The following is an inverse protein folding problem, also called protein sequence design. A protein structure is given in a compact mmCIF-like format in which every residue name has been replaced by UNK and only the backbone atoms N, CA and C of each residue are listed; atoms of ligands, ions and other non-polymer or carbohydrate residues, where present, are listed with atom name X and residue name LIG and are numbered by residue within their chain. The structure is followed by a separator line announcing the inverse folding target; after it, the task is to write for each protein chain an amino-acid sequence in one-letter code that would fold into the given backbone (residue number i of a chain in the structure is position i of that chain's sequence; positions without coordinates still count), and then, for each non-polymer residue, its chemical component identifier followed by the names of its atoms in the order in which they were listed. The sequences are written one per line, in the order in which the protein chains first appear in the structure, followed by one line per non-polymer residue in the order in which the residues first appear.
data_IF_395978543481
#
_entry.id   IF_395978543481
#
_cell.length_a   1.000
_cell.length_b   1.000
_cell.length_c   1.000
_cell.angle_alpha   90.00
_cell.angle_beta   90.00
_cell.angle_gamma   90.00
#
_symmetry.space_group_name_H-M   'P 1'
#
loop_
_entity.id
_entity.type
_entity.pdbx_description
1 polymer ?
#
# COMPACT_ATOMS: atom_id res chain seq x y z
N UNK A 1 -1.01 9.32 -10.77
CA UNK A 1 0.48 9.21 -10.19
C UNK A 1 1.01 9.87 -9.59
N UNK A 2 2.16 10.80 -10.27
CA UNK A 2 2.99 11.94 -9.78
C UNK A 2 2.17 12.50 -7.78
N UNK A 3 0.88 13.18 -8.13
CA UNK A 3 0.09 13.61 -6.99
C UNK A 3 -0.13 12.93 -5.84
N UNK A 4 -0.42 11.92 -5.84
CA UNK A 4 -0.68 10.80 -4.85
C UNK A 4 0.88 10.35 -4.60
N UNK A 5 2.02 9.90 -5.18
CA UNK A 5 3.03 9.65 -5.07
C UNK A 5 4.08 10.50 -3.86
N UNK A 6 3.34 11.90 -4.44
CA UNK A 6 4.03 12.80 -3.98
C UNK A 6 3.46 13.12 -2.17
N UNK A 7 1.95 13.24 -2.19
CA UNK A 7 1.25 12.84 -0.97
C UNK A 7 2.11 11.66 0.39
N UNK A 8 2.18 10.55 -0.70
CA UNK A 8 2.64 9.33 0.14
C UNK A 8 4.08 9.52 0.54
N UNK A 9 4.89 10.24 -0.24
CA UNK A 9 6.35 10.53 0.00
C UNK A 9 6.54 11.61 1.38
N UNK A 10 5.38 12.49 1.07
CA UNK A 10 5.12 13.40 2.52
C UNK A 10 5.07 13.00 3.61
N UNK A 11 4.27 11.95 3.87
CA UNK A 11 3.23 11.11 4.37
C UNK A 11 5.13 10.24 5.39
N UNK A 12 5.51 9.14 4.23
CA UNK A 12 6.49 8.77 4.95
C UNK A 12 7.54 9.26 5.46
N UNK A 13 7.88 10.75 5.05
CA UNK A 13 9.69 11.40 5.35
C UNK A 13 8.79 11.85 6.78
N UNK A 14 7.90 12.87 6.89
CA UNK A 14 7.64 12.80 8.24
C UNK A 14 7.17 11.81 9.60
N UNK A 15 7.13 10.88 8.81
CA UNK A 15 6.96 9.80 10.20
C UNK A 15 8.56 9.16 10.18
N UNK A 16 9.30 9.33 9.36
CA UNK A 16 10.93 8.71 9.52
C UNK A 16 11.26 9.11 10.86
N UNK A 17 12.59 8.32 11.33
CA UNK A 17 13.18 8.63 12.46
C UNK A 17 14.44 8.28 12.62
N UNK A 18 15.17 8.51 13.33
CA UNK A 18 17.00 8.66 13.03
C UNK A 18 17.41 7.32 12.65
N UNK A 19 16.71 6.38 12.80
CA UNK A 19 16.66 4.84 12.50
C UNK A 19 15.53 4.33 11.76
N UNK A 20 14.58 4.68 11.69
CA UNK A 20 13.86 4.56 10.83
C UNK A 20 12.98 4.65 9.77
N UNK A 21 12.96 4.55 8.49
CA UNK A 21 12.82 4.87 7.10
C UNK A 21 11.64 4.48 6.70
N UNK A 22 10.76 5.16 6.23
CA UNK A 22 9.03 4.38 5.73
C UNK A 22 9.50 4.96 4.52
N UNK A 23 8.85 4.01 3.50
CA UNK A 23 8.56 3.89 2.38
C UNK A 23 6.88 3.85 1.68
N UNK A 24 6.11 4.79 0.90
CA UNK A 24 5.30 4.63 0.19
C UNK A 24 5.30 4.91 -1.08
N UNK A 25 4.82 3.68 -1.58
CA UNK A 25 4.28 4.24 -3.41
C UNK A 25 3.04 3.33 -3.57
N UNK A 26 2.70 4.20 -4.98
CA UNK A 26 1.57 3.54 -5.77
C UNK A 26 2.60 3.59 -7.22
N UNK A 27 2.42 2.47 -7.63
CA UNK A 27 2.80 2.33 -9.28
C UNK A 27 1.49 1.61 -9.58
N UNK A 28 1.38 1.47 -11.52
CA UNK A 28 0.78 0.77 -12.38
C UNK A 28 1.61 -0.52 -12.50
N UNK A 29 1.20 -1.67 -12.17
CA UNK A 29 1.97 -3.26 -12.86
C UNK A 29 1.48 -3.60 -13.78
N UNK A 30 0.12 -3.15 -14.79
CA UNK A 30 0.08 -3.43 -16.10
C UNK A 30 -1.13 -2.41 -16.48
N UNK A 31 -1.34 -2.06 -17.78
CA UNK A 31 -2.68 -1.46 -18.01
C UNK A 31 -3.76 -2.44 -18.30
N UNK A 32 -2.98 -3.49 -18.76
CA UNK A 32 -3.97 -4.84 -19.00
C UNK A 32 -4.75 -6.07 -17.57
N UNK A 33 -6.40 -5.27 -17.34
CA UNK A 33 -6.55 -5.84 -15.87
C UNK A 33 -6.66 -7.35 -16.14
N UNK A 34 -6.66 -7.99 -17.26
CA UNK A 34 -6.15 -9.61 -17.70
C UNK A 34 -5.30 -10.48 -16.80
N UNK A 35 -3.93 -9.63 -17.03
CA UNK A 35 -2.77 -10.00 -16.71
C UNK A 35 -3.03 -10.93 -15.02
N UNK A 36 -2.00 -11.91 -15.40
CA UNK A 36 -2.16 -12.90 -14.19
C UNK A 36 -1.52 -12.20 -13.04
N UNK A 37 -2.42 -11.99 -11.85
CA UNK A 37 -2.10 -10.98 -10.52
C UNK A 37 -1.32 -11.44 -9.69
N UNK A 38 -1.23 -12.98 -9.90
CA UNK A 38 -0.39 -13.85 -8.80
C UNK A 38 1.23 -13.95 -9.36
N UNK A 39 1.29 -13.52 -10.68
CA UNK A 39 2.82 -13.03 -11.14
C UNK A 39 3.01 -11.88 -11.28
N UNK A 40 1.82 -10.54 -11.17
CA UNK A 40 2.13 -9.50 -10.83
C UNK A 40 2.57 -9.17 -9.30
N UNK A 41 1.84 -9.83 -8.59
CA UNK A 41 2.31 -9.75 -6.85
C UNK A 41 3.81 -10.16 -6.72
N UNK A 42 4.05 -11.15 -7.14
CA UNK A 42 5.33 -11.79 -7.43
C UNK A 42 6.64 -10.88 -7.57
N UNK A 43 6.12 -9.82 -8.84
CA UNK A 43 6.96 -9.04 -9.41
C UNK A 43 7.64 -8.13 -8.53
N UNK A 44 6.38 -7.80 -8.07
CA UNK A 44 6.34 -6.59 -7.31
C UNK A 44 6.99 -6.41 -6.00
N UNK A 45 6.68 -7.64 -5.48
CA UNK A 45 7.44 -8.07 -4.03
C UNK A 45 8.85 -8.87 -4.45
N UNK A 46 8.89 -9.15 -5.23
CA UNK A 46 10.27 -9.82 -5.72
C UNK A 46 10.84 -10.70 -4.74
N UNK A 47 9.76 -11.78 -4.48
CA UNK A 47 9.52 -13.05 -4.02
C UNK A 47 10.26 -14.37 -4.96
N UNK A 48 11.36 -14.38 -4.14
CA UNK A 48 11.76 -15.81 -4.48
C UNK A 48 11.17 -17.26 -4.43
N UNK A 49 11.83 -17.77 -4.74
CA UNK A 49 11.37 -18.88 -4.17
C UNK A 49 11.14 -19.88 -3.01
N UNK A 50 12.10 -19.21 -2.21
CA UNK A 50 12.14 -20.08 -1.11
C UNK A 50 10.75 -18.54 0.14
N UNK A 51 10.03 -17.84 -0.57
CA UNK A 51 9.00 -17.08 0.05
C UNK A 51 7.92 -17.91 -0.26
N UNK A 52 7.03 -17.52 0.82
CA UNK A 52 5.51 -17.84 0.66
C UNK A 52 4.51 -16.40 0.73
N UNK A 53 4.12 -16.51 -0.51
CA UNK A 53 3.39 -15.44 -1.27
C UNK A 53 2.04 -16.12 -1.30
N UNK A 54 1.08 -15.01 -0.32
CA UNK A 54 -0.31 -15.58 -0.61
C UNK A 54 -1.17 -14.62 -0.63
N UNK A 55 -2.46 -14.23 -1.60
CA UNK A 55 -3.19 -13.27 -1.86
C UNK A 55 -4.77 -13.44 -1.71
N UNK A 56 -4.97 -12.35 -0.77
CA UNK A 56 -6.24 -12.41 0.24
C UNK A 56 -7.21 -11.54 -0.58
N UNK A 57 -7.83 -12.03 -0.98
CA UNK A 57 -8.81 -11.19 -1.50
C UNK A 57 -9.82 -10.76 -0.88
N UNK A 58 -9.95 -9.57 -0.51
CA UNK A 58 -10.59 -8.28 0.06
C UNK A 58 -12.03 -8.15 -0.31
N UNK A 59 -13.19 -8.71 0.73
CA UNK A 59 -14.91 -8.41 0.00
C UNK A 59 -14.62 -7.15 1.02
N UNK A 60 -14.49 -6.36 1.64
CA UNK A 60 -14.78 -5.47 1.77
C UNK A 60 -13.87 -4.36 2.12
N UNK A 61 -13.12 -4.13 0.88
CA UNK A 61 -11.72 -3.61 1.12
C UNK A 61 -11.52 -2.43 1.74
N UNK A 62 -12.22 -1.26 1.70
CA UNK A 62 -12.23 -0.44 2.38
C UNK A 62 -11.79 -0.48 3.96
N UNK A 63 -12.87 -1.36 4.91
CA UNK A 63 -12.89 -1.80 6.08
C UNK A 63 -11.71 -2.44 6.25
N UNK A 64 -11.43 -3.44 5.41
CA UNK A 64 -10.35 -4.31 5.63
C UNK A 64 -8.59 -3.19 5.71
N UNK A 65 -8.66 -2.75 4.47
CA UNK A 65 -7.37 -1.50 4.72
C UNK A 65 -7.72 -0.84 5.78
N UNK A 66 -8.47 -0.16 6.47
CA UNK A 66 -8.54 0.43 7.58
C UNK A 66 -8.09 -0.12 8.55
N UNK A 67 -7.80 -1.81 9.27
CA UNK A 67 -7.36 -2.66 9.84
C UNK A 67 -5.98 -2.45 9.46
N UNK A 68 -5.18 -1.98 10.74
CA UNK A 68 -3.34 -2.04 10.28
C UNK A 68 -3.17 -3.51 11.12
N UNK A 69 -2.86 -4.35 9.87
CA UNK A 69 -2.03 -5.66 10.07
C UNK A 69 -0.96 -6.02 10.84
N UNK A 70 -0.21 -4.73 11.59
CA UNK A 70 0.82 -4.98 12.41
C UNK A 70 0.41 -4.16 13.52
N UNK A 71 1.06 -4.57 14.86
CA UNK A 71 1.22 -3.91 16.14
C UNK A 71 1.70 -2.70 16.08
N UNK A 72 1.00 -1.37 16.23
CA UNK A 72 2.05 -0.43 16.24
C UNK A 72 2.25 0.35 14.71
N UNK A 73 1.90 -0.11 13.66
CA UNK A 73 1.80 -0.44 12.38
C UNK A 73 1.10 1.31 11.85
N UNK A 74 0.41 1.62 12.50
CA UNK A 74 -0.76 2.61 12.30
C UNK A 74 -0.31 4.50 12.78
N UNK A 75 0.70 3.86 13.80
CA UNK A 75 1.47 4.91 14.44
C UNK A 75 2.89 5.02 13.81
N UNK A 76 3.72 3.91 13.63
CA UNK A 76 4.68 4.43 12.47
C UNK A 76 4.42 4.57 11.30
N UNK A 77 3.15 3.94 10.48
CA UNK A 77 2.99 4.65 9.38
C UNK A 77 1.96 6.05 9.03
N UNK A 78 1.66 6.82 10.32
CA UNK A 78 0.73 7.84 10.01
C UNK A 78 0.72 8.53 11.55
N UNK A 79 1.71 8.63 12.30
CA UNK A 79 1.51 9.05 13.94
C UNK A 79 1.72 10.26 13.66
N UNK A 80 2.42 10.93 12.30
CA UNK A 80 2.16 12.26 12.39
C UNK A 80 2.15 12.59 10.59
N UNK A 81 0.97 13.98 10.51
CA UNK A 81 0.32 14.77 9.65
C UNK A 81 1.24 15.50 8.62
N UNK A 82 1.66 15.12 7.53
CA UNK A 82 2.65 16.33 7.30
C UNK A 82 1.68 18.01 7.25
N UNK A 83 3.24 18.80 7.38
CA UNK A 83 2.34 20.24 7.46
C UNK A 83 1.27 20.63 5.83
N UNK A 84 0.29 21.14 5.59
CA UNK A 84 -0.49 21.85 4.45
C UNK A 84 -1.17 20.94 4.05
N UNK A 85 -1.27 19.45 4.72
CA UNK A 85 -2.40 18.49 4.88
C UNK A 85 -3.56 18.74 5.28
N UNK A 86 -4.66 19.22 4.93
CA UNK A 86 -6.17 19.14 5.69
C UNK A 86 -6.94 17.73 5.78
N UNK A 87 -7.04 17.27 6.45
CA UNK A 87 -7.74 15.54 6.28
C UNK A 87 -8.86 15.73 6.18
N UNK A 88 -9.54 16.95 6.57
CA UNK A 88 -11.23 17.20 6.97
C UNK A 88 -11.78 16.35 7.65
N UNK A 89 -11.28 15.55 8.71
CA UNK A 89 -11.78 15.07 9.77
C UNK A 89 -11.89 13.30 9.49
N UNK A 90 -10.70 13.31 8.32
CA UNK A 90 -10.71 12.07 8.05
C UNK A 90 -9.31 11.38 8.60
N UNK A 91 -9.45 10.25 9.29
CA UNK A 91 -8.32 9.41 9.83
C UNK A 91 -6.78 9.80 8.32
N UNK A 92 -5.89 9.21 8.20
CA UNK A 92 -4.76 9.09 7.41
C UNK A 92 -5.37 8.12 6.43
N UNK A 93 -5.64 6.85 7.15
CA UNK A 93 -5.73 5.65 5.94
C UNK A 93 -7.27 6.42 4.67
N UNK A 94 -8.04 6.71 5.63
CA UNK A 94 -9.28 7.43 4.99
C UNK A 94 -9.14 8.43 3.92
N UNK A 95 -8.30 9.63 4.36
CA UNK A 95 -7.80 10.15 3.75
C UNK A 95 -6.48 9.83 2.17
N UNK A 96 -6.30 8.56 2.36
CA UNK A 96 -5.14 7.45 1.41
C UNK A 96 -6.26 6.96 0.25
N UNK A 97 -7.20 5.97 1.15
CA UNK A 97 -8.51 5.73 0.24
C UNK A 97 -9.06 6.91 -0.63
N UNK A 98 -9.13 7.78 -0.14
CA UNK A 98 -9.82 9.00 -1.09
C UNK A 98 -8.96 9.64 -2.35
N UNK A 99 -7.44 9.52 -1.88
CA UNK A 99 -6.50 9.92 -3.08
C UNK A 99 -6.39 8.46 -4.22
N UNK A 100 -6.82 7.58 -3.60
CA UNK A 100 -6.80 5.82 -4.65
C UNK A 100 -7.94 5.93 -4.93
N UNK A 101 -8.91 6.53 -5.10
CA UNK A 101 -10.02 6.80 -5.72
C UNK A 101 -10.01 7.51 -6.45
N UNK A 102 -9.20 8.73 -6.25
CA UNK A 102 -9.29 9.72 -7.05
C UNK A 102 -8.00 9.60 -8.01
N UNK A 103 -7.31 8.56 -7.88
CA UNK A 103 -6.26 8.05 -9.22
C UNK A 103 -7.03 6.91 -9.77
N UNK A 104 -7.61 6.09 -9.33
CA UNK A 104 -8.37 4.91 -10.00
C UNK A 104 -9.72 5.73 -10.93
N UNK A 105 -10.30 6.87 -10.34
CA UNK A 105 -11.82 7.49 -10.87
C UNK A 105 -12.88 5.76 -10.89
N UNK A 106 -12.92 5.42 -10.32
CA UNK A 106 -13.93 4.26 -9.85
C UNK A 106 -13.48 3.61 -8.64
N UNK A 107 -13.84 2.48 -8.16
CA UNK A 107 -14.02 1.29 -7.38
C UNK A 107 -13.17 0.52 -8.14
N UNK A 108 -12.56 -0.31 -7.27
CA UNK A 108 -11.32 -1.90 -7.66
C UNK A 108 -12.35 -2.77 -8.14
N UNK A 109 -12.25 -3.41 -9.09
CA UNK A 109 -12.72 -4.56 -9.47
C UNK A 109 -13.06 -5.40 -8.64
N UNK A 110 -11.70 -5.72 -8.10
CA UNK A 110 -10.64 -6.68 -6.89
C UNK A 110 -9.80 -6.01 -6.27
N UNK A 111 -9.50 -6.01 -4.51
CA UNK A 111 -8.38 -5.56 -3.52
C UNK A 111 -7.74 -6.92 -3.38
N UNK A 112 -6.61 -6.80 -3.33
CA UNK A 112 -5.84 -8.01 -2.77
C UNK A 112 -5.13 -7.58 -1.97
N UNK A 113 -5.02 -8.15 -0.58
CA UNK A 113 -3.87 -7.71 0.10
C UNK A 113 -2.66 -9.06 -0.29
N UNK A 114 -1.69 -8.62 -0.11
CA UNK A 114 -0.34 -9.08 -0.27
C UNK A 114 0.35 -9.69 0.73
N UNK A 115 0.28 -11.33 1.61
CA UNK A 115 0.93 -11.50 2.84
C UNK A 115 2.52 -12.03 2.02
N UNK A 116 3.32 -11.83 2.68
CA UNK A 116 4.60 -12.21 2.33
C UNK A 116 5.25 -12.97 3.32
N UNK A 117 5.47 -14.18 3.21
CA UNK A 117 6.90 -14.82 4.58
C UNK A 117 7.88 -14.71 3.71
N UNK A 118 8.89 -13.98 3.66
CA UNK A 118 10.49 -14.06 3.17
C UNK A 118 10.95 -14.70 3.56
N UNK A 119 10.60 -15.54 4.19
CA UNK A 119 11.69 -16.76 5.18
C UNK A 119 13.19 -15.87 5.58
N UNK A 120 13.03 -14.37 5.77
CA UNK A 120 14.46 -14.05 5.87
C UNK A 120 14.16 -12.54 6.08
N UNK A 121 15.63 -11.50 6.15
CA UNK A 121 14.87 -10.31 6.23
C UNK A 121 14.34 -9.12 5.18
N UNK A 122 13.11 -8.62 5.03
CA UNK A 122 12.48 -7.44 4.38
C UNK A 122 11.97 -6.51 4.68
N UNK A 123 11.52 -6.25 5.69
CA UNK A 123 11.32 -5.02 6.51
C UNK A 123 10.86 -5.29 7.88
N UNK A 124 10.75 -4.34 8.62
CA UNK A 124 10.40 -4.78 9.97
C UNK A 124 8.67 -4.12 9.75
N UNK A 125 8.17 -3.90 9.14
CA UNK A 125 6.54 -3.94 8.85
C UNK A 125 6.30 -3.22 7.83
N UNK A 126 5.47 -4.19 6.99
CA UNK A 126 4.44 -3.41 5.37
C UNK A 126 3.53 -4.03 5.33
N UNK A 127 2.85 -3.40 4.49
CA UNK A 127 1.30 -3.49 4.09
C UNK A 127 1.26 -3.23 2.89
N UNK A 128 0.58 -4.14 1.69
CA UNK A 128 1.18 -4.21 -0.02
C UNK A 128 -0.33 -4.82 -0.35
N UNK A 129 -0.58 -4.22 -1.53
CA UNK A 129 -2.23 -4.37 -1.71
C UNK A 129 -2.28 -4.29 -3.47
N UNK A 130 -3.05 -5.35 -4.06
CA UNK A 130 -3.35 -5.04 -5.71
C UNK A 130 -4.59 -4.27 -5.85
N UNK A 131 -4.45 -3.98 -6.77
CA UNK A 131 -6.27 -2.51 -6.61
C UNK A 131 -6.03 -3.32 -8.48
N UNK A 132 -6.89 -4.00 -9.09
CA UNK A 132 -6.88 -4.42 -10.12
C UNK A 132 -8.97 -3.49 -10.47
N UNK A 133 -8.42 -2.77 -11.29
CA UNK A 133 -9.26 -1.63 -12.08
C UNK A 133 -10.01 -1.62 -13.62
N UNK A 134 -10.23 -0.90 -14.03
CA UNK A 134 -10.57 -0.96 -15.60
C UNK A 134 -9.57 -0.37 -16.19
N UNK A 135 -8.51 0.16 -15.60
CA UNK A 135 -7.54 1.04 -16.26
C UNK A 135 -5.99 0.07 -16.35
N UNK A 136 -6.26 -0.68 -15.36
CA UNK A 136 -4.72 -1.82 -14.96
C UNK A 136 -4.94 -2.14 -13.60
N UNK A 137 -3.93 -3.10 -13.11
CA UNK A 137 -3.38 -3.27 -11.86
C UNK A 137 -2.58 -2.38 -11.33
N UNK A 138 -2.88 -2.20 -10.36
CA UNK A 138 -1.90 -1.33 -9.46
C UNK A 138 -1.70 -1.65 -8.60
N UNK A 139 -0.54 -1.37 -7.73
CA UNK A 139 0.38 -1.88 -6.51
C UNK A 139 0.60 -0.70 -5.90
N UNK A 140 0.42 -0.83 -4.61
CA UNK A 140 0.50 0.06 -3.63
C UNK A 140 1.10 -0.54 -2.22
N UNK A 141 2.38 -0.04 -1.99
CA UNK A 141 3.05 -0.51 -0.69
C UNK A 141 3.65 0.67 0.47
N UNK A 142 3.36 0.01 1.53
CA UNK A 142 3.73 0.95 2.91
C UNK A 142 4.68 -0.35 3.48
N UNK A 143 5.51 0.76 3.69
CA UNK A 143 6.80 -0.84 4.41
C UNK A 143 7.99 0.50 5.53
N UNK A 144 8.31 0.18 6.56
CA UNK A 144 9.23 0.68 7.77
C UNK A 144 10.18 -0.61 7.42
N UNK A 145 11.50 0.62 7.95
CA UNK A 145 12.43 0.21 7.54
C UNK A 145 13.38 0.21 8.78
N UNK A 146 14.80 -0.43 9.35
CA UNK A 146 15.15 -0.02 10.43
C UNK A 146 16.58 0.34 9.67
#
# INVERSE_FOLDING_TARGET
MNTINKILSDFADINTDEYVRNYYELSIMSENKEDNIFVLAKKATYATSNDTLELIRLKEWKKEFLICQYSNGESSWFGKIPCGYDLHGLTPKEFIIEQLLNVFKQEPDEVYWIKLDPGGYYACCYEEYLFKTNTGIYFFSMQVHD
#
